data_IF_416622830654
#
_entry.id   IF_416622830654
#
_cell.length_a   1.000
_cell.length_b   1.000
_cell.length_c   1.000
_cell.angle_alpha   90.00
_cell.angle_beta   90.00
_cell.angle_gamma   90.00
#
_symmetry.space_group_name_H-M   'P 1'
#
loop_
_entity.id
_entity.type
_entity.pdbx_description
1 polymer ?
#
# COMPACT_ATOMS: atom_id res chain seq x y z
N UNK A 1 23.61 -36.13 -1.29
CA UNK A 1 22.32 -36.07 -1.98
C UNK A 1 20.81 -35.38 -0.83
N UNK A 2 20.83 -34.01 -1.21
CA UNK A 2 19.90 -32.97 -0.74
C UNK A 2 18.95 -32.91 -1.69
N UNK A 3 17.48 -33.93 -2.03
CA UNK A 3 16.47 -33.35 -2.36
C UNK A 3 15.81 -32.67 -1.98
N UNK A 4 16.56 -31.23 -1.81
CA UNK A 4 15.24 -29.79 -1.56
C UNK A 4 13.95 -29.83 -2.66
N UNK A 5 12.91 -30.54 -2.12
CA UNK A 5 11.92 -30.57 -2.94
C UNK A 5 11.18 -29.28 -4.15
N UNK A 6 11.27 -29.22 -5.56
CA UNK A 6 10.53 -28.31 -6.04
C UNK A 6 9.20 -27.73 -5.18
N UNK A 7 9.10 -27.26 -5.03
CA UNK A 7 8.02 -26.73 -4.31
C UNK A 7 7.97 -24.78 -4.04
N UNK A 8 8.47 -24.31 -4.95
CA UNK A 8 7.87 -22.75 -5.03
C UNK A 8 6.91 -22.93 -5.81
N UNK A 9 5.65 -22.70 -5.18
CA UNK A 9 4.49 -22.38 -5.55
C UNK A 9 4.14 -21.32 -6.58
N UNK A 10 4.28 -21.12 -8.07
CA UNK A 10 4.29 -20.28 -9.24
C UNK A 10 3.59 -19.11 -8.47
N UNK A 11 4.17 -18.15 -8.57
CA UNK A 11 3.86 -16.50 -7.69
C UNK A 11 1.85 -16.69 -7.75
N UNK A 12 1.60 -16.82 -6.44
CA UNK A 12 -0.04 -16.64 -6.25
C UNK A 12 0.08 -15.11 -6.24
N UNK A 13 -0.53 -14.30 -7.11
CA UNK A 13 -0.32 -13.24 -6.88
C UNK A 13 0.59 -12.30 -7.61
N UNK A 14 0.80 -12.23 -8.54
CA UNK A 14 1.08 -10.97 -9.12
C UNK A 14 -0.57 -10.12 -9.25
N UNK A 15 -0.91 -10.09 -8.21
CA UNK A 15 -1.59 -8.79 -7.89
C UNK A 15 -1.38 -8.06 -9.04
N UNK A 16 -2.69 -7.67 -9.87
CA UNK A 16 -2.07 -6.32 -10.75
C UNK A 16 -1.34 -5.26 -10.35
N UNK A 17 -0.23 -5.08 -10.97
CA UNK A 17 0.91 -4.16 -10.20
C UNK A 17 -0.34 -2.94 -9.81
N UNK A 18 -0.92 -2.73 -8.35
CA UNK A 18 -1.93 -1.92 -8.56
C UNK A 18 -1.74 -0.36 -8.98
N UNK A 19 -2.54 -0.28 -10.34
CA UNK A 19 -2.15 1.08 -10.82
C UNK A 19 -2.24 1.97 -10.01
N UNK A 20 -1.28 2.86 -9.21
CA UNK A 20 -1.40 4.11 -8.56
C UNK A 20 -2.36 4.77 -8.96
N UNK A 21 -3.28 4.58 -8.31
CA UNK A 21 -3.87 5.44 -8.86
C UNK A 21 -3.93 7.14 -9.08
N UNK A 22 -4.02 8.34 -9.24
CA UNK A 22 -4.13 9.61 -9.66
C UNK A 22 -4.02 10.12 -7.75
N UNK A 23 -5.29 9.92 -7.43
CA UNK A 23 -5.68 10.15 -5.86
C UNK A 23 -4.55 8.77 -5.06
N UNK A 24 -3.66 8.03 -5.28
CA UNK A 24 -3.09 7.70 -4.40
C UNK A 24 -1.35 8.17 -4.58
N UNK A 25 -1.40 9.46 -5.42
CA UNK A 25 -0.24 9.58 -5.44
C UNK A 25 -0.08 11.54 -4.98
N UNK A 26 -1.42 11.97 -4.96
CA UNK A 26 -1.85 12.93 -3.97
C UNK A 26 -1.89 12.42 -2.76
N UNK A 27 -2.19 11.00 -2.11
CA UNK A 27 -1.88 10.93 -0.84
C UNK A 27 -0.48 10.62 -0.35
N UNK A 28 0.07 9.93 -1.49
CA UNK A 28 1.83 9.68 -0.97
C UNK A 28 2.16 11.24 -1.12
N UNK A 29 1.84 12.33 -1.69
CA UNK A 29 2.21 13.61 -1.49
C UNK A 29 1.96 14.65 -0.14
N UNK A 30 0.56 14.13 0.07
CA UNK A 30 0.56 14.73 1.14
C UNK A 30 0.98 14.25 2.34
N UNK A 31 1.09 12.97 2.54
CA UNK A 31 1.67 12.33 3.94
C UNK A 31 3.35 12.70 3.74
N UNK A 32 3.68 12.90 2.67
CA UNK A 32 5.19 13.75 2.40
C UNK A 32 5.28 14.87 3.20
N UNK A 33 4.20 16.06 2.88
CA UNK A 33 4.31 16.82 3.01
C UNK A 33 3.96 17.29 4.52
N UNK A 34 3.32 16.10 5.37
CA UNK A 34 3.01 16.28 6.42
C UNK A 34 4.72 15.77 7.60
N UNK A 35 5.65 14.99 6.72
CA UNK A 35 6.91 14.82 7.35
C UNK A 35 7.02 13.52 7.95
N UNK A 36 5.38 12.55 7.25
CA UNK A 36 5.87 10.93 6.91
C UNK A 36 6.92 10.94 5.99
N UNK A 37 8.02 9.61 6.00
CA UNK A 37 8.60 9.30 4.88
C UNK A 37 8.18 8.71 3.59
N UNK A 38 8.79 8.87 2.54
CA UNK A 38 8.32 7.97 1.47
C UNK A 38 7.91 6.45 1.79
N UNK A 39 8.54 5.62 2.53
CA UNK A 39 8.40 4.50 2.90
C UNK A 39 7.30 4.15 3.68
N UNK A 40 6.75 5.19 4.65
CA UNK A 40 5.56 5.13 5.41
C UNK A 40 4.66 5.88 4.77
N UNK A 41 4.43 6.26 4.14
CA UNK A 41 3.37 6.94 3.28
C UNK A 41 3.35 5.84 2.37
N UNK A 42 4.17 5.10 1.57
CA UNK A 42 3.76 3.69 0.75
C UNK A 42 3.09 2.47 1.30
N UNK A 43 3.20 2.71 2.90
CA UNK A 43 3.17 1.46 3.26
C UNK A 43 1.91 1.76 4.02
N UNK A 44 1.67 2.78 4.39
CA UNK A 44 0.06 3.67 4.49
C UNK A 44 -0.98 3.36 3.45
N UNK A 45 -0.53 3.22 2.44
CA UNK A 45 -1.34 3.46 0.57
C UNK A 45 -1.43 1.96 0.84
N UNK A 46 -0.58 0.65 1.35
CA UNK A 46 -1.11 -0.69 0.80
C UNK A 46 -1.77 -0.54 2.14
N UNK A 47 -2.19 -0.43 3.23
CA UNK A 47 -3.17 -0.68 4.19
C UNK A 47 -4.39 -0.04 3.74
N UNK A 48 -4.44 0.87 2.70
CA UNK A 48 -5.93 0.86 2.31
C UNK A 48 -6.64 -0.40 1.78
N UNK A 49 -7.91 -0.88 1.92
CA UNK A 49 -8.66 -1.44 1.21
C UNK A 49 -8.37 -1.13 -0.29
N UNK A 50 -8.36 -2.26 -1.27
CA UNK A 50 -8.68 -1.72 -2.91
C UNK A 50 -10.33 -1.33 -3.16
N UNK A 51 -11.31 -1.26 -2.19
CA UNK A 51 -12.42 -1.05 -2.32
C UNK A 51 -12.71 0.48 -1.94
N UNK A 52 -11.77 0.62 -1.10
CA UNK A 52 -12.13 2.17 -0.85
C UNK A 52 -12.12 3.14 -2.11
N UNK A 53 -13.41 4.20 -1.75
CA UNK A 53 -13.43 5.18 -2.96
C UNK A 53 -12.17 5.83 -3.04
N UNK A 54 -11.60 6.15 -4.34
CA UNK A 54 -11.28 7.13 -5.23
C UNK A 54 -11.23 8.11 -4.53
N UNK A 55 -11.04 8.88 -3.10
CA UNK A 55 -11.27 10.01 -2.86
C UNK A 55 -10.70 10.42 -1.60
N UNK A 56 -9.29 11.14 -1.89
CA UNK A 56 -8.35 11.75 -1.47
C UNK A 56 -8.38 11.95 0.13
N UNK A 57 -10.03 12.60 0.54
CA UNK A 57 -9.88 12.93 2.04
C UNK A 57 -9.84 11.55 2.95
N UNK A 58 -11.10 10.69 2.02
CA UNK A 58 -11.01 9.30 2.71
C UNK A 58 -10.05 8.50 2.28
N UNK A 59 -9.30 8.60 1.66
CA UNK A 59 -7.47 7.35 1.62
C UNK A 59 -6.95 8.27 2.46
N UNK A 60 -6.69 9.22 2.68
CA UNK A 60 -5.80 9.95 3.46
C UNK A 60 -6.13 9.63 4.84
N UNK A 61 -7.29 9.86 5.29
CA UNK A 61 -7.92 9.66 6.59
C UNK A 61 -7.66 7.90 7.19
N UNK A 62 -7.66 6.95 5.84
CA UNK A 62 -7.45 5.52 6.72
C UNK A 62 -5.86 5.27 6.20
N UNK A 63 -4.94 5.85 5.94
CA UNK A 63 -3.69 6.12 6.11
C UNK A 63 -3.26 6.73 6.75
N UNK A 64 -3.91 7.60 7.67
CA UNK A 64 -3.63 7.97 8.80
C UNK A 64 -4.18 7.36 10.71
N UNK A 65 -4.99 6.36 9.77
CA UNK A 65 -5.31 5.40 10.64
C UNK A 65 -4.00 4.41 11.07
N UNK A 66 -3.39 4.11 9.92
CA UNK A 66 -2.53 3.07 9.88
C UNK A 66 -1.39 3.53 11.06
N UNK A 67 -0.88 4.97 10.94
CA UNK A 67 -0.12 5.46 11.87
C UNK A 67 -0.48 5.70 13.59
N UNK A 68 -1.90 5.52 14.01
CA UNK A 68 -2.56 5.47 15.14
C UNK A 68 -2.90 4.28 15.83
N UNK A 69 -2.68 3.32 14.39
CA UNK A 69 -2.88 1.78 15.15
C UNK A 69 -1.32 1.58 16.20
N UNK A 70 -1.47 0.79 17.62
CA UNK A 70 0.08 0.74 18.00
C UNK A 70 0.34 -0.47 17.16
#
# INVERSE_FOLDING_TARGET
MLHLQDRMPAMEGLEPLSRISDVDTEVLAALTALGYSLVEAQAALQFIPRDTPQEIETRLRIALQYFSSP
#
